data_IF_413737804007
#
_entry.id   IF_413737804007
#
_cell.length_a   1.000
_cell.length_b   1.000
_cell.length_c   1.000
_cell.angle_alpha   90.00
_cell.angle_beta   90.00
_cell.angle_gamma   90.00
#
_symmetry.space_group_name_H-M   'P 1'
#
loop_
_entity.id
_entity.type
_entity.pdbx_description
1 polymer ?
2 non-polymer ?
3 non-polymer ?
4 non-polymer ?
5 non-polymer ?
6 non-polymer ?
7 water ?
#
# COMPACT_ATOMS: atom_id res chain seq x y z
N UNK A 1 -16.73 10.72 21.07
CA UNK A 1 -17.79 11.44 20.30
C UNK A 1 -17.45 11.41 18.82
N UNK A 2 -18.44 11.77 17.98
CA UNK A 2 -18.24 11.86 16.55
C UNK A 2 -18.17 10.50 15.89
N UNK A 3 -17.54 10.47 14.72
CA UNK A 3 -17.43 9.25 13.92
C UNK A 3 -16.10 8.57 14.20
N UNK A 4 -16.10 7.24 14.14
CA UNK A 4 -14.86 6.48 14.17
C UNK A 4 -14.41 6.30 12.73
N UNK A 5 -13.34 6.98 12.37
CA UNK A 5 -12.86 6.93 10.98
C UNK A 5 -12.03 5.68 10.76
N UNK A 6 -12.05 5.17 9.54
CA UNK A 6 -11.24 4.02 9.16
C UNK A 6 -10.09 4.47 8.27
N UNK A 7 -8.87 4.07 8.65
CA UNK A 7 -7.65 4.49 7.94
C UNK A 7 -6.86 3.29 7.47
N UNK A 8 -6.59 3.24 6.17
CA UNK A 8 -5.63 2.32 5.57
C UNK A 8 -4.30 3.08 5.50
N UNK A 9 -3.35 2.65 6.31
CA UNK A 9 -2.03 3.29 6.36
C UNK A 9 -1.13 2.40 5.51
N UNK A 10 -0.95 2.77 4.24
CA UNK A 10 -0.28 1.94 3.26
C UNK A 10 1.20 2.28 3.09
N UNK A 11 1.94 1.29 2.56
CA UNK A 11 3.34 1.52 2.20
C UNK A 11 3.48 2.68 1.22
N UNK A 12 2.62 2.68 0.20
CA UNK A 12 2.66 3.64 -0.90
C UNK A 12 1.61 4.73 -0.75
N UNK A 13 0.38 4.35 -0.41
CA UNK A 13 -0.75 5.25 -0.36
C UNK A 13 -1.57 4.98 0.87
N UNK A 14 -2.14 6.04 1.41
CA UNK A 14 -3.06 5.93 2.54
C UNK A 14 -4.42 6.55 2.20
N UNK A 15 -5.46 6.12 2.90
CA UNK A 15 -6.79 6.63 2.62
C UNK A 15 -7.67 6.53 3.85
N UNK A 16 -8.78 7.27 3.83
CA UNK A 16 -9.66 7.38 4.97
C UNK A 16 -11.09 7.23 4.53
N UNK A 17 -11.88 6.52 5.33
CA UNK A 17 -13.29 6.27 5.03
C UNK A 17 -14.13 6.44 6.30
N UNK A 18 -15.43 6.71 6.11
CA UNK A 18 -16.42 6.79 7.17
C UNK A 18 -17.65 5.99 6.78
N UNK A 19 -18.43 5.61 7.80
CA UNK A 19 -19.77 5.08 7.57
C UNK A 19 -20.78 6.21 7.62
N UNK A 20 -21.59 6.32 6.57
CA UNK A 20 -22.79 7.16 6.60
C UNK A 20 -23.97 6.20 6.60
N UNK A 21 -24.42 5.83 7.79
CA UNK A 21 -25.37 4.75 7.90
C UNK A 21 -24.76 3.46 7.41
N UNK A 22 -25.48 2.77 6.54
CA UNK A 22 -24.98 1.56 5.93
C UNK A 22 -24.05 1.82 4.75
N UNK A 23 -23.85 3.08 4.36
CA UNK A 23 -23.06 3.36 3.17
C UNK A 23 -21.66 3.83 3.56
N UNK A 24 -20.61 3.07 3.27
CA UNK A 24 -19.27 3.62 3.45
C UNK A 24 -18.97 4.67 2.40
N UNK A 25 -18.14 5.63 2.80
CA UNK A 25 -17.68 6.68 1.88
C UNK A 25 -16.19 6.85 2.10
N UNK A 26 -15.43 6.72 1.00
CA UNK A 26 -14.02 7.07 1.00
C UNK A 26 -13.91 8.56 0.73
N UNK A 27 -13.15 9.26 1.57
CA UNK A 27 -13.11 10.72 1.51
C UNK A 27 -11.96 11.24 0.66
N UNK A 28 -12.24 12.23 -0.16
CA UNK A 28 -11.20 12.89 -0.91
C UNK A 28 -10.47 13.89 -0.02
N UNK A 29 -9.16 14.02 -0.25
CA UNK A 29 -8.30 14.90 0.52
C UNK A 29 -8.35 16.36 0.00
N UNK A 30 -7.49 17.20 0.58
CA UNK A 30 -7.47 18.63 0.21
C UNK A 30 -7.03 18.84 -1.22
N UNK A 31 -6.34 17.86 -1.81
CA UNK A 31 -5.94 17.91 -3.21
C UNK A 31 -7.00 17.35 -4.15
N UNK A 32 -8.11 16.84 -3.61
CA UNK A 32 -9.20 16.28 -4.40
C UNK A 32 -9.10 14.80 -4.69
N UNK A 33 -8.21 14.07 -4.03
CA UNK A 33 -7.89 12.70 -4.38
C UNK A 33 -8.33 11.76 -3.25
N UNK A 34 -8.88 10.61 -3.62
CA UNK A 34 -9.30 9.61 -2.64
C UNK A 34 -8.15 8.77 -2.10
N UNK A 35 -6.93 8.95 -2.59
CA UNK A 35 -5.78 8.35 -1.96
C UNK A 35 -4.69 9.39 -1.83
N UNK A 36 -3.86 9.23 -0.80
CA UNK A 36 -2.80 10.18 -0.43
C UNK A 36 -1.46 9.44 -0.43
N UNK A 37 -0.48 9.86 -1.20
CA UNK A 37 0.84 9.22 -1.10
C UNK A 37 1.38 9.29 0.32
N UNK A 38 1.89 8.16 0.80
CA UNK A 38 2.49 8.07 2.14
C UNK A 38 3.91 8.63 2.11
N UNK A 39 3.99 9.95 1.86
CA UNK A 39 5.23 10.67 1.67
C UNK A 39 5.17 11.89 2.57
N UNK A 40 6.24 12.13 3.31
CA UNK A 40 6.30 13.19 4.31
C UNK A 40 7.57 13.98 4.05
N UNK A 41 7.44 15.28 3.80
CA UNK A 41 8.61 16.11 3.50
C UNK A 41 8.78 17.25 4.50
N UNK A 42 10.03 17.50 4.87
CA UNK A 42 10.39 18.58 5.77
C UNK A 42 11.16 19.60 4.95
N UNK A 43 10.57 20.77 4.73
CA UNK A 43 11.10 21.73 3.75
C UNK A 43 12.06 22.72 4.39
N UNK A 44 12.82 23.40 3.53
CA UNK A 44 13.86 24.32 3.99
C UNK A 44 13.28 25.43 4.85
N UNK A 45 12.07 25.88 4.53
CA UNK A 45 11.42 26.92 5.30
C UNK A 45 10.67 26.40 6.53
N UNK A 46 10.76 25.11 6.85
CA UNK A 46 10.23 24.59 8.10
C UNK A 46 8.82 24.03 8.07
N UNK A 47 8.24 23.87 6.90
CA UNK A 47 6.91 23.28 6.80
C UNK A 47 7.03 21.76 6.69
N UNK A 48 5.96 21.07 7.08
CA UNK A 48 5.85 19.64 6.88
C UNK A 48 4.76 19.42 5.84
N UNK A 49 5.13 18.81 4.72
CA UNK A 49 4.21 18.52 3.62
C UNK A 49 3.92 17.02 3.61
N UNK A 50 2.69 16.66 3.28
CA UNK A 50 2.26 15.27 3.27
C UNK A 50 1.48 15.01 1.99
N UNK A 51 1.82 13.92 1.31
CA UNK A 51 1.06 13.50 0.13
C UNK A 51 1.60 14.05 -1.18
N UNK A 52 0.71 14.45 -2.07
CA UNK A 52 1.13 14.96 -3.37
C UNK A 52 2.03 16.18 -3.26
N UNK A 53 1.80 17.12 -2.35
CA UNK A 53 2.75 18.25 -2.25
C UNK A 53 4.13 17.80 -1.88
N UNK A 54 4.24 16.74 -1.08
CA UNK A 54 5.55 16.19 -0.76
C UNK A 54 6.16 15.48 -1.96
N UNK A 55 5.38 14.63 -2.63
CA UNK A 55 5.84 13.94 -3.82
C UNK A 55 6.41 14.93 -4.83
N UNK A 56 5.76 16.10 -5.00
CA UNK A 56 6.08 17.02 -6.08
C UNK A 56 7.43 17.69 -5.88
N UNK A 57 7.89 17.82 -4.64
CA UNK A 57 9.18 18.46 -4.36
C UNK A 57 10.29 17.48 -3.97
N UNK A 58 10.08 16.18 -4.16
CA UNK A 58 11.08 15.21 -3.73
C UNK A 58 12.38 15.39 -4.51
N UNK A 59 12.30 15.71 -5.81
CA UNK A 59 13.54 15.78 -6.60
C UNK A 59 14.47 16.86 -6.09
N UNK A 60 13.94 17.99 -5.62
CA UNK A 60 14.76 19.08 -5.11
C UNK A 60 15.01 19.01 -3.61
N UNK A 61 14.48 18.01 -2.90
CA UNK A 61 14.67 17.89 -1.44
C UNK A 61 14.80 16.42 -1.07
N UNK A 62 15.75 15.69 -1.66
CA UNK A 62 15.74 14.23 -1.55
C UNK A 62 16.09 13.69 -0.17
N UNK A 63 16.95 14.39 0.58
CA UNK A 63 17.36 13.87 1.88
C UNK A 63 16.27 14.03 2.93
N UNK A 64 15.32 14.95 2.72
CA UNK A 64 14.33 15.31 3.72
C UNK A 64 12.90 14.97 3.29
N UNK A 65 12.77 14.14 2.26
CA UNK A 65 11.47 13.64 1.79
C UNK A 65 11.43 12.15 2.10
N UNK A 66 10.60 11.79 3.07
CA UNK A 66 10.56 10.45 3.63
C UNK A 66 9.40 9.66 3.02
N UNK A 67 9.65 8.37 2.77
CA UNK A 67 8.68 7.47 2.17
C UNK A 67 9.01 6.04 2.62
N UNK A 68 8.06 5.12 2.41
CA UNK A 68 8.27 3.71 2.71
C UNK A 68 8.55 3.50 4.20
N UNK A 69 8.02 4.38 5.05
CA UNK A 69 8.26 4.25 6.48
C UNK A 69 7.58 3.01 7.03
N UNK A 70 6.54 2.49 6.36
CA UNK A 70 5.92 1.24 6.79
C UNK A 70 6.91 0.08 6.78
N UNK A 71 7.98 0.16 5.99
CA UNK A 71 9.03 -0.85 5.99
C UNK A 71 9.93 -0.78 7.21
N UNK A 72 9.90 0.33 7.97
CA UNK A 72 10.75 0.54 9.14
C UNK A 72 9.99 0.48 10.46
N UNK A 73 8.70 0.74 10.45
CA UNK A 73 7.96 0.93 11.69
C UNK A 73 7.99 -0.36 12.52
N UNK A 74 8.27 -0.22 13.81
CA UNK A 74 8.38 -1.34 14.69
C UNK A 74 9.58 -2.24 14.51
N UNK A 75 10.56 -1.87 13.71
CA UNK A 75 11.70 -2.73 13.44
C UNK A 75 12.98 -2.28 14.14
N UNK A 76 13.86 -3.26 14.36
CA UNK A 76 15.18 -3.01 14.92
C UNK A 76 16.13 -2.57 13.80
N UNK A 77 17.12 -1.75 14.16
CA UNK A 77 18.06 -1.24 13.15
C UNK A 77 18.77 -2.37 12.40
N UNK A 78 19.18 -3.42 13.10
CA UNK A 78 19.90 -4.52 12.45
C UNK A 78 18.98 -5.57 11.84
N UNK A 79 17.69 -5.30 11.75
CA UNK A 79 16.78 -6.13 10.96
C UNK A 79 17.25 -6.13 9.51
N UNK A 80 17.19 -7.30 8.86
CA UNK A 80 17.75 -7.43 7.51
C UNK A 80 17.07 -6.47 6.53
N UNK A 81 15.75 -6.32 6.66
CA UNK A 81 15.03 -5.36 5.82
C UNK A 81 15.59 -3.96 6.02
N UNK A 82 15.79 -3.55 7.27
CA UNK A 82 16.27 -2.20 7.54
C UNK A 82 17.66 -2.00 6.95
N UNK A 83 18.53 -3.00 7.10
CA UNK A 83 19.89 -2.87 6.60
C UNK A 83 19.92 -2.75 5.08
N UNK A 84 19.05 -3.48 4.38
CA UNK A 84 18.92 -3.26 2.94
C UNK A 84 18.53 -1.82 2.65
N UNK A 85 17.55 -1.31 3.39
CA UNK A 85 17.00 0.01 3.11
C UNK A 85 18.00 1.13 3.39
N UNK A 86 18.86 0.96 4.40
CA UNK A 86 19.87 1.98 4.71
C UNK A 86 20.63 2.37 3.45
N UNK A 87 20.94 1.39 2.62
CA UNK A 87 21.81 1.61 1.46
C UNK A 87 21.06 2.22 0.29
N UNK A 88 19.76 1.95 0.16
CA UNK A 88 19.03 2.38 -1.03
C UNK A 88 18.25 3.68 -0.79
N UNK A 89 17.82 3.95 0.45
CA UNK A 89 16.98 5.12 0.66
C UNK A 89 17.81 6.41 0.63
N UNK A 90 17.23 7.50 0.12
CA UNK A 90 17.99 8.76 0.02
C UNK A 90 17.99 9.56 1.30
N UNK A 91 17.18 9.18 2.27
CA UNK A 91 17.14 9.80 3.59
C UNK A 91 17.91 8.92 4.58
N UNK A 92 18.23 9.50 5.75
CA UNK A 92 19.17 8.91 6.68
C UNK A 92 18.44 8.02 7.69
N UNK A 93 18.75 6.72 7.66
CA UNK A 93 18.21 5.75 8.60
C UNK A 93 19.31 5.42 9.60
N UNK A 94 18.97 5.48 10.90
CA UNK A 94 19.94 5.41 11.99
C UNK A 94 19.45 4.45 13.09
N UNK A 95 20.37 4.10 13.97
CA UNK A 95 20.04 3.34 15.18
C UNK A 95 19.71 4.30 16.32
N UNK A 96 18.53 4.15 16.89
CA UNK A 96 18.23 4.80 18.16
C UNK A 96 19.12 4.20 19.24
N UNK A 97 19.24 4.93 20.35
CA UNK A 97 20.03 4.43 21.48
C UNK A 97 19.53 3.08 21.97
N UNK A 98 18.24 2.79 21.84
CA UNK A 98 17.69 1.51 22.28
C UNK A 98 17.75 0.42 21.22
N UNK A 99 18.34 0.70 20.07
CA UNK A 99 18.47 -0.28 19.02
C UNK A 99 17.39 -0.27 17.96
N UNK A 100 16.35 0.56 18.10
CA UNK A 100 15.32 0.62 17.09
C UNK A 100 15.79 1.36 15.83
N UNK A 101 15.13 1.07 14.72
CA UNK A 101 15.39 1.78 13.46
C UNK A 101 14.68 3.12 13.50
N UNK A 102 15.45 4.19 13.38
CA UNK A 102 14.96 5.57 13.38
C UNK A 102 15.42 6.28 12.10
N UNK A 103 14.93 7.50 11.91
CA UNK A 103 15.36 8.35 10.80
C UNK A 103 15.91 9.65 11.38
N UNK A 104 16.74 10.33 10.61
CA UNK A 104 17.25 11.63 11.04
C UNK A 104 17.05 12.63 9.91
N UNK A 105 16.48 13.80 10.25
CA UNK A 105 16.23 14.88 9.30
C UNK A 105 16.77 16.17 9.89
N UNK A 106 17.72 16.79 9.19
CA UNK A 106 18.30 18.07 9.62
C UNK A 106 18.77 18.02 11.07
N UNK A 107 19.36 16.89 11.44
CA UNK A 107 19.86 16.71 12.79
C UNK A 107 18.86 16.26 13.83
N UNK A 108 17.58 16.16 13.47
CA UNK A 108 16.52 15.75 14.39
C UNK A 108 16.26 14.26 14.21
N UNK A 109 16.47 13.49 15.28
CA UNK A 109 16.24 12.05 15.26
C UNK A 109 14.79 11.77 15.60
N UNK A 110 14.15 10.96 14.77
CA UNK A 110 12.72 10.67 14.89
C UNK A 110 12.45 9.18 14.78
N UNK A 111 11.53 8.70 15.61
CA UNK A 111 11.02 7.34 15.54
C UNK A 111 10.04 7.24 14.38
N UNK A 112 9.95 6.07 13.73
CA UNK A 112 9.01 5.91 12.59
C UNK A 112 7.59 6.34 12.93
N UNK A 113 7.04 6.05 14.12
CA UNK A 113 5.67 6.53 14.39
C UNK A 113 5.50 8.03 14.32
N UNK A 114 6.55 8.79 14.63
CA UNK A 114 6.49 10.24 14.52
C UNK A 114 6.35 10.71 13.09
N UNK A 115 6.82 9.90 12.15
CA UNK A 115 6.69 10.21 10.72
C UNK A 115 5.36 9.74 10.17
N UNK A 116 4.96 8.49 10.42
CA UNK A 116 3.66 8.04 9.95
C UNK A 116 2.52 8.83 10.59
N UNK A 117 2.75 9.38 11.79
CA UNK A 117 1.73 10.23 12.42
C UNK A 117 1.35 11.41 11.54
N UNK A 118 2.27 11.92 10.72
CA UNK A 118 1.94 13.06 9.87
C UNK A 118 0.91 12.67 8.80
N UNK A 119 1.01 11.45 8.27
CA UNK A 119 -0.01 10.93 7.36
C UNK A 119 -1.34 10.80 8.10
N UNK A 120 -1.30 10.23 9.29
CA UNK A 120 -2.53 10.07 10.06
C UNK A 120 -3.16 11.40 10.42
N UNK A 121 -2.34 12.43 10.70
CA UNK A 121 -2.89 13.77 10.95
C UNK A 121 -3.64 14.30 9.74
N UNK A 122 -3.10 14.03 8.53
CA UNK A 122 -3.78 14.44 7.29
C UNK A 122 -5.08 13.69 7.08
N UNK A 123 -5.11 12.38 7.40
CA UNK A 123 -6.37 11.64 7.30
C UNK A 123 -7.41 12.20 8.26
N UNK A 124 -7.00 12.53 9.49
CA UNK A 124 -7.88 13.10 10.51
C UNK A 124 -8.45 14.45 10.07
N UNK A 125 -7.58 15.34 9.58
CA UNK A 125 -8.01 16.66 9.11
C UNK A 125 -8.93 16.54 7.89
N UNK A 126 -8.64 15.60 6.99
CA UNK A 126 -9.53 15.35 5.85
C UNK A 126 -10.94 15.06 6.34
N UNK A 127 -11.06 14.16 7.33
CA UNK A 127 -12.38 13.80 7.84
C UNK A 127 -13.05 14.95 8.59
N UNK A 128 -12.26 15.73 9.32
CA UNK A 128 -12.81 16.91 10.01
C UNK A 128 -13.35 17.94 9.04
N UNK A 129 -12.64 18.17 7.92
CA UNK A 129 -13.10 19.12 6.92
C UNK A 129 -14.39 18.64 6.28
N UNK A 130 -14.48 17.34 5.99
CA UNK A 130 -15.69 16.79 5.38
C UNK A 130 -16.87 16.83 6.32
N UNK A 131 -16.66 16.47 7.58
CA UNK A 131 -17.75 16.28 8.53
C UNK A 131 -18.19 17.57 9.23
N UNK A 132 -17.29 18.54 9.41
CA UNK A 132 -17.66 19.74 10.15
C UNK A 132 -17.57 19.61 11.67
N UNK A 133 -16.91 18.58 12.18
CA UNK A 133 -16.79 18.35 13.61
C UNK A 133 -15.44 17.73 13.89
N UNK A 134 -15.00 17.71 15.14
CA UNK A 134 -13.73 17.08 15.47
C UNK A 134 -13.82 15.59 15.31
N UNK A 135 -12.67 14.99 15.00
CA UNK A 135 -12.51 13.55 14.90
C UNK A 135 -11.43 13.16 15.88
N UNK A 136 -11.77 12.23 16.78
CA UNK A 136 -10.82 11.82 17.80
C UNK A 136 -10.65 10.32 17.93
N UNK A 137 -11.36 9.52 17.12
CA UNK A 137 -11.37 8.06 17.22
C UNK A 137 -11.14 7.44 15.85
N UNK A 138 -10.41 6.33 15.79
CA UNK A 138 -10.08 5.69 14.52
C UNK A 138 -9.90 4.19 14.68
N UNK A 139 -10.11 3.50 13.57
CA UNK A 139 -9.65 2.13 13.35
C UNK A 139 -8.54 2.20 12.30
N UNK A 140 -7.39 1.61 12.58
CA UNK A 140 -6.25 1.64 11.67
C UNK A 140 -5.91 0.22 11.26
N UNK A 141 -5.62 0.01 9.97
CA UNK A 141 -5.26 -1.33 9.50
C UNK A 141 -3.76 -1.57 9.52
N UNK A 142 -3.39 -2.84 9.65
CA UNK A 142 -2.01 -3.32 9.54
C UNK A 142 -2.00 -4.61 8.73
N UNK A 143 -0.87 -4.94 8.12
CA UNK A 143 -0.77 -6.25 7.48
C UNK A 143 -0.90 -7.38 8.49
N UNK A 144 -1.43 -8.50 8.00
CA UNK A 144 -1.56 -9.68 8.85
C UNK A 144 -0.22 -10.15 9.39
N UNK A 145 0.87 -9.94 8.64
CA UNK A 145 2.17 -10.42 9.10
C UNK A 145 2.79 -9.56 10.20
N UNK A 146 2.25 -8.37 10.49
CA UNK A 146 2.84 -7.50 11.50
C UNK A 146 2.88 -8.17 12.88
N UNK A 147 4.02 -8.00 13.56
CA UNK A 147 4.24 -8.51 14.89
C UNK A 147 3.76 -7.49 15.94
N UNK A 148 3.92 -7.84 17.22
CA UNK A 148 3.47 -6.97 18.30
C UNK A 148 4.16 -5.61 18.26
N UNK A 149 5.48 -5.60 18.00
CA UNK A 149 6.20 -4.32 17.95
C UNK A 149 5.67 -3.43 16.84
N UNK A 150 5.38 -4.02 15.67
CA UNK A 150 4.86 -3.27 14.54
C UNK A 150 3.44 -2.77 14.82
N UNK A 151 2.62 -3.59 15.46
CA UNK A 151 1.27 -3.18 15.86
C UNK A 151 1.29 -2.05 16.89
N UNK A 152 2.12 -2.19 17.91
CA UNK A 152 2.21 -1.15 18.93
C UNK A 152 2.75 0.17 18.34
N UNK A 153 3.75 0.09 17.44
CA UNK A 153 4.29 1.30 16.82
C UNK A 153 3.23 2.00 15.97
N UNK A 154 2.37 1.22 15.30
CA UNK A 154 1.26 1.81 14.55
C UNK A 154 0.24 2.46 15.48
N UNK A 155 -0.09 1.80 16.60
CA UNK A 155 -0.96 2.43 17.59
C UNK A 155 -0.36 3.74 18.09
N UNK A 156 0.95 3.75 18.37
CA UNK A 156 1.64 4.96 18.82
C UNK A 156 1.51 6.09 17.79
N UNK A 157 1.66 5.78 16.49
CA UNK A 157 1.47 6.80 15.45
C UNK A 157 0.08 7.42 15.54
N UNK A 158 -0.96 6.61 15.79
CA UNK A 158 -2.29 7.16 15.99
C UNK A 158 -2.37 8.10 17.16
N UNK A 159 -1.78 7.71 18.29
CA UNK A 159 -1.82 8.57 19.48
C UNK A 159 -1.10 9.89 19.22
N UNK A 160 0.04 9.85 18.53
CA UNK A 160 0.78 11.06 18.21
C UNK A 160 -0.07 11.98 17.34
N UNK A 161 -0.90 11.40 16.47
CA UNK A 161 -1.83 12.15 15.63
C UNK A 161 -3.07 12.67 16.37
N UNK A 162 -3.23 12.34 17.66
CA UNK A 162 -4.39 12.76 18.42
C UNK A 162 -5.60 11.88 18.27
N UNK A 163 -5.41 10.64 17.83
CA UNK A 163 -6.50 9.69 17.64
C UNK A 163 -6.46 8.63 18.73
N UNK A 164 -7.65 8.35 19.28
CA UNK A 164 -7.86 7.17 20.10
C UNK A 164 -7.99 6.01 19.15
N UNK A 165 -7.08 5.04 19.21
CA UNK A 165 -7.07 3.92 18.28
C UNK A 165 -7.98 2.85 18.88
N UNK A 166 -9.24 2.82 18.43
CA UNK A 166 -10.23 1.92 19.00
C UNK A 166 -9.92 0.46 18.68
N UNK A 167 -9.38 0.20 17.51
CA UNK A 167 -8.98 -1.14 17.08
C UNK A 167 -7.90 -1.02 16.02
N UNK A 168 -6.99 -1.98 16.04
CA UNK A 168 -6.15 -2.36 14.91
C UNK A 168 -6.82 -3.55 14.26
N UNK A 169 -6.94 -3.52 12.93
CA UNK A 169 -7.55 -4.61 12.19
C UNK A 169 -6.58 -5.04 11.10
N UNK A 170 -6.51 -6.33 10.84
CA UNK A 170 -5.67 -6.83 9.77
C UNK A 170 -6.27 -6.53 8.40
N UNK A 171 -5.39 -6.17 7.45
CA UNK A 171 -5.86 -5.74 6.13
C UNK A 171 -6.73 -6.77 5.43
N UNK A 172 -6.43 -8.07 5.41
CA UNK A 172 -7.33 -9.00 4.71
C UNK A 172 -8.72 -9.05 5.33
N UNK A 173 -8.80 -8.97 6.67
CA UNK A 173 -10.08 -8.97 7.35
C UNK A 173 -10.86 -7.71 7.04
N UNK A 174 -10.16 -6.56 6.97
CA UNK A 174 -10.84 -5.33 6.53
C UNK A 174 -11.45 -5.51 5.15
N UNK A 175 -10.68 -6.07 4.20
CA UNK A 175 -11.22 -6.29 2.85
C UNK A 175 -12.45 -7.17 2.93
N UNK A 176 -12.42 -8.20 3.78
CA UNK A 176 -13.57 -9.12 3.89
C UNK A 176 -14.79 -8.41 4.46
N UNK A 177 -14.61 -7.48 5.40
CA UNK A 177 -15.72 -6.70 5.94
C UNK A 177 -16.31 -5.81 4.87
N UNK A 178 -15.47 -5.22 4.01
CA UNK A 178 -15.98 -4.43 2.88
C UNK A 178 -16.80 -5.29 1.94
N UNK A 179 -16.29 -6.47 1.58
CA UNK A 179 -17.05 -7.38 0.74
C UNK A 179 -18.36 -7.76 1.40
N UNK A 180 -18.33 -8.02 2.70
CA UNK A 180 -19.48 -8.51 3.44
C UNK A 180 -20.65 -7.57 3.54
N UNK A 181 -20.49 -6.29 3.19
CA UNK A 181 -21.66 -5.43 3.09
C UNK A 181 -22.54 -5.80 1.89
N UNK A 182 -21.93 -5.90 0.70
CA UNK A 182 -22.64 -6.27 -0.51
C UNK A 182 -22.17 -7.66 -0.97
N UNK A 183 -22.58 -8.67 -0.22
CA UNK A 183 -22.29 -10.06 -0.53
C UNK A 183 -23.58 -10.84 -0.55
N UNK A 184 -23.52 -12.04 -1.12
CA UNK A 184 -24.63 -12.96 -1.00
C UNK A 184 -24.80 -13.44 0.43
N UNK A 185 -26.04 -13.74 0.79
CA UNK A 185 -26.36 -14.16 2.14
C UNK A 185 -25.74 -15.51 2.46
N UNK A 186 -25.48 -15.74 3.75
CA UNK A 186 -25.15 -17.06 4.26
C UNK A 186 -23.67 -17.41 4.15
N UNK A 187 -23.41 -18.72 4.06
CA UNK A 187 -22.04 -19.22 4.05
C UNK A 187 -21.35 -18.83 2.75
N UNK A 188 -20.16 -18.24 2.88
CA UNK A 188 -19.29 -17.96 1.75
C UNK A 188 -17.85 -18.08 2.20
N UNK A 189 -17.01 -18.67 1.35
CA UNK A 189 -15.57 -18.73 1.59
C UNK A 189 -14.88 -17.98 0.47
N UNK A 190 -14.06 -17.00 0.83
CA UNK A 190 -13.44 -16.11 -0.14
C UNK A 190 -11.92 -16.19 -0.03
N UNK A 191 -11.27 -15.90 -1.14
CA UNK A 191 -9.83 -15.74 -1.22
C UNK A 191 -9.55 -14.26 -1.46
N UNK A 192 -8.77 -13.67 -0.57
CA UNK A 192 -8.41 -12.26 -0.68
C UNK A 192 -6.96 -12.20 -1.12
N UNK A 193 -6.74 -11.74 -2.34
CA UNK A 193 -5.41 -11.66 -2.96
C UNK A 193 -5.03 -10.18 -2.97
N UNK A 194 -4.10 -9.81 -2.10
CA UNK A 194 -3.76 -8.40 -1.87
C UNK A 194 -2.31 -8.19 -2.31
N UNK A 195 -2.13 -7.51 -3.44
CA UNK A 195 -0.80 -7.16 -3.96
C UNK A 195 -0.71 -5.64 -3.94
N UNK A 196 0.01 -5.10 -2.96
CA UNK A 196 0.14 -3.68 -2.79
C UNK A 196 1.48 -3.17 -3.30
N UNK A 197 1.87 -2.00 -2.79
CA UNK A 197 3.15 -1.42 -3.19
C UNK A 197 4.34 -2.06 -2.51
N UNK A 198 4.14 -2.67 -1.35
CA UNK A 198 5.23 -3.26 -0.60
C UNK A 198 5.19 -4.76 -0.45
N UNK A 199 4.00 -5.32 -0.27
CA UNK A 199 3.88 -6.72 0.12
C UNK A 199 2.70 -7.40 -0.55
N UNK A 200 2.76 -8.73 -0.55
CA UNK A 200 1.75 -9.60 -1.09
C UNK A 200 1.17 -10.45 0.04
N UNK A 201 -0.16 -10.55 0.09
CA UNK A 201 -0.83 -11.41 1.07
C UNK A 201 -1.96 -12.16 0.39
N UNK A 202 -2.11 -13.44 0.73
CA UNK A 202 -3.29 -14.23 0.38
C UNK A 202 -3.91 -14.74 1.67
N UNK A 203 -5.20 -14.50 1.83
CA UNK A 203 -5.93 -15.00 2.99
C UNK A 203 -7.22 -15.67 2.53
N UNK A 204 -7.54 -16.79 3.17
CA UNK A 204 -8.78 -17.53 2.92
C UNK A 204 -9.67 -17.23 4.12
N UNK A 205 -10.84 -16.64 3.88
CA UNK A 205 -11.71 -16.14 4.93
C UNK A 205 -13.12 -16.70 4.73
N UNK A 206 -13.70 -17.22 5.81
CA UNK A 206 -15.03 -17.79 5.79
C UNK A 206 -16.01 -16.85 6.48
N UNK A 207 -17.13 -16.62 5.81
CA UNK A 207 -18.25 -15.83 6.32
C UNK A 207 -19.43 -16.76 6.54
N UNK A 208 -20.12 -16.58 7.67
CA UNK A 208 -21.33 -17.36 7.97
C UNK A 208 -22.38 -16.45 8.59
N UNK A 209 -23.62 -16.93 8.61
CA UNK A 209 -24.70 -16.22 9.31
C UNK A 209 -25.35 -17.20 10.26
N UNK A 210 -25.28 -16.93 11.56
CA UNK A 210 -25.76 -17.89 12.55
C UNK A 210 -26.23 -17.16 13.79
N UNK A 211 -27.40 -17.54 14.30
CA UNK A 211 -27.93 -16.96 15.54
C UNK A 211 -27.98 -15.42 15.46
N UNK A 212 -28.33 -14.90 14.29
CA UNK A 212 -28.45 -13.46 14.09
C UNK A 212 -27.16 -12.67 13.95
N UNK A 213 -25.99 -13.32 13.84
CA UNK A 213 -24.71 -12.66 13.68
C UNK A 213 -24.06 -13.07 12.36
N UNK A 214 -23.41 -12.13 11.68
CA UNK A 214 -22.55 -12.46 10.55
C UNK A 214 -21.13 -12.66 11.10
N UNK A 215 -20.58 -13.86 10.94
CA UNK A 215 -19.29 -14.21 11.49
C UNK A 215 -18.22 -14.23 10.39
N UNK A 216 -17.00 -13.84 10.78
CA UNK A 216 -15.83 -13.83 9.89
C UNK A 216 -14.68 -14.60 10.54
N UNK A 217 -14.08 -15.53 9.80
CA UNK A 217 -13.00 -16.34 10.35
C UNK A 217 -11.90 -16.50 9.30
N UNK A 218 -10.66 -16.21 9.69
CA UNK A 218 -9.52 -16.42 8.81
C UNK A 218 -9.14 -17.90 8.89
N UNK A 219 -9.27 -18.62 7.77
CA UNK A 219 -8.91 -20.03 7.74
C UNK A 219 -7.43 -20.26 7.49
N UNK A 220 -6.78 -19.39 6.72
CA UNK A 220 -5.38 -19.52 6.40
C UNK A 220 -4.88 -18.19 5.88
N UNK A 221 -3.60 -17.94 6.06
CA UNK A 221 -2.95 -16.77 5.48
C UNK A 221 -1.55 -17.17 5.04
N UNK A 222 -1.09 -16.52 3.98
CA UNK A 222 0.27 -16.71 3.47
C UNK A 222 0.65 -15.42 2.75
N UNK A 223 1.88 -15.33 2.29
CA UNK A 223 2.29 -14.11 1.61
C UNK A 223 3.78 -14.05 1.35
N UNK A 224 4.18 -12.91 0.80
CA UNK A 224 5.58 -12.63 0.48
C UNK A 224 5.79 -11.15 0.76
N UNK A 225 6.55 -10.84 1.82
CA UNK A 225 6.77 -9.46 2.22
C UNK A 225 7.77 -8.73 1.34
N UNK A 226 8.38 -9.43 0.37
CA UNK A 226 9.29 -8.82 -0.58
C UNK A 226 8.73 -8.91 -2.01
N UNK A 227 7.41 -8.80 -2.14
CA UNK A 227 6.74 -8.90 -3.43
C UNK A 227 5.69 -7.81 -3.45
N UNK A 228 5.96 -6.74 -4.17
CA UNK A 228 5.02 -5.63 -4.23
C UNK A 228 5.26 -4.80 -5.47
N UNK A 229 4.38 -3.82 -5.66
CA UNK A 229 4.49 -2.96 -6.83
C UNK A 229 5.83 -2.28 -7.00
N UNK A 230 6.50 -1.94 -5.89
CA UNK A 230 7.83 -1.32 -5.98
C UNK A 230 8.83 -2.24 -6.67
N UNK A 231 8.65 -3.55 -6.56
CA UNK A 231 9.49 -4.51 -7.26
C UNK A 231 9.18 -4.57 -8.75
N UNK A 232 7.91 -4.39 -9.12
CA UNK A 232 7.57 -4.26 -10.53
C UNK A 232 8.23 -3.02 -11.12
N UNK A 233 8.14 -1.89 -10.40
CA UNK A 233 8.82 -0.66 -10.84
C UNK A 233 10.31 -0.91 -11.07
N UNK A 234 10.96 -1.62 -10.15
CA UNK A 234 12.41 -1.83 -10.24
C UNK A 234 12.78 -2.56 -11.52
N UNK A 235 11.97 -3.54 -11.94
CA UNK A 235 12.27 -4.26 -13.17
C UNK A 235 12.20 -3.32 -14.37
N UNK A 236 11.22 -2.43 -14.39
CA UNK A 236 11.14 -1.49 -15.50
C UNK A 236 12.25 -0.44 -15.44
N UNK A 237 12.60 0.03 -14.24
CA UNK A 237 13.71 0.96 -14.11
C UNK A 237 14.97 0.33 -14.68
N UNK A 238 15.23 -0.92 -14.32
CA UNK A 238 16.46 -1.59 -14.77
C UNK A 238 16.48 -1.69 -16.30
N UNK A 239 15.33 -1.99 -16.90
CA UNK A 239 15.25 -2.03 -18.36
C UNK A 239 15.60 -0.69 -18.96
N UNK A 240 15.06 0.39 -18.40
CA UNK A 240 15.33 1.73 -18.93
C UNK A 240 16.80 2.09 -18.80
N UNK A 241 17.42 1.74 -17.67
CA UNK A 241 18.85 1.98 -17.49
C UNK A 241 19.66 1.21 -18.52
N UNK A 242 19.32 -0.06 -18.72
CA UNK A 242 20.06 -0.91 -19.66
C UNK A 242 19.90 -0.43 -21.09
N UNK A 243 18.67 -0.07 -21.49
CA UNK A 243 18.45 0.41 -22.85
C UNK A 243 19.22 1.72 -23.10
N UNK A 244 19.25 2.60 -22.10
CA UNK A 244 19.96 3.86 -22.28
C UNK A 244 21.47 3.62 -22.40
N UNK A 245 21.99 2.65 -21.64
CA UNK A 245 23.41 2.32 -21.72
C UNK A 245 23.75 1.73 -23.10
N UNK A 246 22.90 0.82 -23.58
CA UNK A 246 23.13 0.17 -24.86
C UNK A 246 23.13 1.19 -25.98
N UNK A 247 22.26 2.19 -25.89
CA UNK A 247 22.10 3.13 -26.99
C UNK A 247 23.07 4.31 -26.87
N UNK A 248 23.31 4.81 -25.66
CA UNK A 248 24.08 6.03 -25.47
C UNK A 248 25.41 5.83 -24.76
N UNK A 249 25.67 4.65 -24.20
CA UNK A 249 26.94 4.36 -23.56
C UNK A 249 27.15 4.98 -22.19
N UNK A 250 26.10 5.44 -21.52
CA UNK A 250 26.19 6.11 -20.23
C UNK A 250 25.37 5.32 -19.23
N UNK A 251 25.95 5.10 -18.06
CA UNK A 251 25.31 4.35 -16.97
C UNK A 251 24.66 5.37 -16.03
N UNK A 252 23.32 5.42 -16.02
CA UNK A 252 22.63 6.42 -15.22
C UNK A 252 22.61 6.09 -13.73
N UNK A 253 23.02 4.88 -13.34
CA UNK A 253 22.91 4.47 -11.94
C UNK A 253 23.80 5.28 -11.02
N UNK A 254 24.81 5.94 -11.58
CA UNK A 254 25.71 6.78 -10.80
C UNK A 254 25.14 8.15 -10.47
N UNK A 255 23.94 8.47 -10.98
CA UNK A 255 23.38 9.82 -10.90
C UNK A 255 22.09 9.76 -10.11
N UNK A 256 22.08 10.19 -8.85
CA UNK A 256 20.86 10.04 -8.03
C UNK A 256 19.67 10.82 -8.58
N UNK A 257 19.90 12.01 -9.13
CA UNK A 257 18.78 12.77 -9.68
C UNK A 257 18.17 12.03 -10.86
N UNK A 258 19.01 11.52 -11.77
CA UNK A 258 18.48 10.78 -12.91
C UNK A 258 17.69 9.57 -12.44
N UNK A 259 18.22 8.83 -11.45
CA UNK A 259 17.53 7.65 -10.95
C UNK A 259 16.21 7.99 -10.26
N UNK A 260 16.13 9.13 -9.58
CA UNK A 260 14.85 9.56 -9.01
C UNK A 260 13.85 9.89 -10.13
N UNK A 261 14.30 10.54 -11.20
CA UNK A 261 13.40 10.81 -12.32
C UNK A 261 12.96 9.52 -13.01
N UNK A 262 13.86 8.55 -13.16
CA UNK A 262 13.49 7.27 -13.77
C UNK A 262 12.48 6.51 -12.93
N UNK A 263 12.61 6.56 -11.62
CA UNK A 263 11.64 5.86 -10.76
C UNK A 263 10.24 6.39 -10.99
N UNK A 264 10.07 7.72 -11.00
CA UNK A 264 8.77 8.32 -11.26
C UNK A 264 8.26 7.95 -12.65
N UNK A 265 9.13 8.01 -13.66
CA UNK A 265 8.72 7.74 -15.03
C UNK A 265 8.35 6.28 -15.21
N UNK A 266 9.11 5.39 -14.56
CA UNK A 266 8.81 3.96 -14.67
C UNK A 266 7.46 3.64 -14.08
N UNK A 267 7.14 4.21 -12.91
CA UNK A 267 5.86 3.93 -12.29
C UNK A 267 4.72 4.45 -13.15
N UNK A 268 4.88 5.65 -13.71
CA UNK A 268 3.87 6.21 -14.60
C UNK A 268 3.65 5.33 -15.81
N UNK A 269 4.74 4.85 -16.44
CA UNK A 269 4.60 4.00 -17.62
C UNK A 269 3.95 2.67 -17.26
N UNK A 270 4.33 2.09 -16.12
CA UNK A 270 3.75 0.83 -15.69
C UNK A 270 2.23 0.96 -15.55
N UNK A 271 1.78 2.03 -14.89
CA UNK A 271 0.34 2.24 -14.70
C UNK A 271 -0.36 2.46 -16.05
N UNK A 272 0.26 3.26 -16.93
CA UNK A 272 -0.30 3.46 -18.27
C UNK A 272 -0.51 2.14 -18.98
N UNK A 273 0.43 1.20 -18.85
CA UNK A 273 0.35 -0.07 -19.56
C UNK A 273 -0.71 -1.01 -19.01
N UNK A 274 -1.37 -0.67 -17.90
CA UNK A 274 -2.52 -1.45 -17.47
C UNK A 274 -3.74 -1.20 -18.35
N UNK A 275 -3.72 -0.14 -19.16
CA UNK A 275 -4.86 0.17 -20.01
C UNK A 275 -4.48 0.44 -21.46
N UNK A 276 -3.21 0.60 -21.77
CA UNK A 276 -2.72 0.78 -23.13
C UNK A 276 -1.78 -0.36 -23.50
N UNK A 277 -1.62 -0.59 -24.81
CA UNK A 277 -0.75 -1.64 -25.30
C UNK A 277 0.70 -1.21 -25.44
N UNK A 278 0.95 0.10 -25.39
CA UNK A 278 2.32 0.61 -25.45
C UNK A 278 2.33 2.03 -24.92
N UNK A 279 3.51 2.50 -24.55
CA UNK A 279 3.66 3.85 -24.06
C UNK A 279 5.10 4.28 -24.28
N UNK A 280 5.36 5.57 -24.08
CA UNK A 280 6.66 6.15 -24.34
C UNK A 280 7.16 6.82 -23.08
N UNK A 281 8.43 6.58 -22.74
CA UNK A 281 9.11 7.26 -21.63
C UNK A 281 10.02 8.33 -22.22
N UNK A 282 9.74 9.58 -21.90
CA UNK A 282 10.52 10.72 -22.37
C UNK A 282 11.05 11.50 -21.17
N UNK A 283 12.36 11.62 -21.06
CA UNK A 283 13.00 12.38 -19.98
C UNK A 283 14.05 13.29 -20.61
N UNK A 284 13.72 14.56 -20.84
CA UNK A 284 14.71 15.50 -21.38
C UNK A 284 15.84 15.74 -20.40
N UNK A 285 17.04 15.92 -20.94
CA UNK A 285 18.22 16.27 -20.13
C UNK A 285 18.39 15.28 -18.98
N UNK A 286 18.24 13.99 -19.29
CA UNK A 286 18.43 13.00 -18.25
C UNK A 286 19.88 12.95 -17.81
N UNK A 287 20.79 13.26 -18.73
CA UNK A 287 22.17 13.51 -18.36
C UNK A 287 22.73 14.48 -19.39
N UNK A 288 23.94 14.98 -19.12
CA UNK A 288 24.57 15.93 -20.04
C UNK A 288 26.07 15.92 -19.77
N UNK A 289 26.84 16.03 -20.84
CA UNK A 289 28.29 16.08 -20.73
C UNK A 289 28.83 17.03 -21.80
N UNK A 290 30.14 17.02 -21.99
CA UNK A 290 30.72 17.95 -22.93
C UNK A 290 30.37 17.62 -24.37
N UNK A 291 29.87 16.42 -24.66
CA UNK A 291 29.41 16.14 -26.01
C UNK A 291 28.04 16.74 -26.28
N UNK A 292 27.30 17.06 -25.23
CA UNK A 292 25.99 17.66 -25.34
C UNK A 292 25.00 17.05 -24.37
N UNK A 293 23.77 17.56 -24.40
CA UNK A 293 22.70 16.99 -23.56
C UNK A 293 22.18 15.68 -24.13
N UNK A 294 21.67 14.82 -23.25
CA UNK A 294 21.10 13.55 -23.64
C UNK A 294 19.66 13.47 -23.16
N UNK A 295 18.76 13.04 -24.05
CA UNK A 295 17.35 12.93 -23.75
C UNK A 295 16.94 11.47 -23.91
N UNK A 296 16.22 10.94 -22.92
CA UNK A 296 15.74 9.59 -23.02
C UNK A 296 14.40 9.60 -23.77
N UNK A 297 14.27 8.71 -24.75
CA UNK A 297 12.98 8.47 -25.37
C UNK A 297 12.94 6.98 -25.70
N UNK A 298 12.16 6.22 -24.93
CA UNK A 298 12.11 4.76 -25.01
C UNK A 298 10.65 4.34 -25.07
N UNK A 299 10.31 3.53 -26.07
CA UNK A 299 8.99 2.94 -26.16
C UNK A 299 8.97 1.63 -25.35
N UNK A 300 7.91 1.45 -24.57
CA UNK A 300 7.72 0.24 -23.77
C UNK A 300 6.36 -0.34 -24.12
N UNK A 301 6.35 -1.58 -24.60
CA UNK A 301 5.10 -2.25 -24.90
C UNK A 301 4.61 -3.01 -23.69
N UNK A 302 3.32 -3.33 -23.69
CA UNK A 302 2.79 -4.15 -22.60
C UNK A 302 3.46 -5.52 -22.60
N UNK A 303 3.71 -6.09 -23.79
CA UNK A 303 4.40 -7.38 -23.88
C UNK A 303 5.77 -7.32 -23.23
N UNK A 304 6.51 -6.23 -23.46
CA UNK A 304 7.81 -6.09 -22.83
C UNK A 304 7.68 -6.03 -21.31
N UNK A 305 6.76 -5.20 -20.82
CA UNK A 305 6.56 -5.14 -19.37
C UNK A 305 6.21 -6.51 -18.79
N UNK A 306 5.30 -7.23 -19.45
CA UNK A 306 4.91 -8.55 -18.98
C UNK A 306 6.10 -9.50 -18.91
N UNK A 307 6.99 -9.44 -19.90
CA UNK A 307 8.18 -10.28 -19.85
C UNK A 307 9.11 -9.88 -18.70
N UNK A 308 9.15 -8.59 -18.35
CA UNK A 308 10.05 -8.13 -17.29
C UNK A 308 9.59 -8.54 -15.89
N UNK A 309 8.29 -8.76 -15.70
CA UNK A 309 7.74 -9.04 -14.38
C UNK A 309 7.06 -10.41 -14.28
N UNK A 310 7.09 -11.21 -15.33
CA UNK A 310 6.42 -12.52 -15.30
C UNK A 310 6.78 -13.34 -14.05
N UNK A 311 8.06 -13.39 -13.69
CA UNK A 311 8.46 -14.21 -12.55
C UNK A 311 7.93 -13.66 -11.23
N UNK A 312 7.75 -12.34 -11.12
CA UNK A 312 7.14 -11.78 -9.92
C UNK A 312 5.69 -12.21 -9.80
N UNK A 313 4.93 -12.17 -10.89
CA UNK A 313 3.54 -12.61 -10.82
C UNK A 313 3.48 -14.10 -10.50
N UNK A 314 4.39 -14.90 -11.07
CA UNK A 314 4.38 -16.32 -10.78
C UNK A 314 4.71 -16.61 -9.32
N UNK A 315 5.51 -15.75 -8.68
CA UNK A 315 5.86 -15.95 -7.28
C UNK A 315 4.65 -15.82 -6.37
N UNK A 316 3.59 -15.16 -6.83
CA UNK A 316 2.39 -15.03 -6.02
C UNK A 316 1.55 -16.30 -6.02
N UNK A 317 1.83 -17.27 -6.88
CA UNK A 317 0.96 -18.45 -6.99
C UNK A 317 1.28 -19.51 -5.93
N UNK A 318 2.55 -19.78 -5.66
CA UNK A 318 2.84 -20.82 -4.68
C UNK A 318 2.20 -20.54 -3.34
N UNK A 319 2.24 -19.32 -2.80
CA UNK A 319 1.50 -19.05 -1.56
C UNK A 319 0.02 -19.37 -1.67
N UNK A 320 -0.60 -19.15 -2.84
CA UNK A 320 -2.00 -19.51 -3.00
C UNK A 320 -2.21 -21.00 -2.74
N UNK A 321 -1.37 -21.84 -3.35
CA UNK A 321 -1.50 -23.28 -3.18
C UNK A 321 -1.34 -23.68 -1.72
N UNK A 322 -0.38 -23.09 -1.03
CA UNK A 322 -0.15 -23.43 0.38
C UNK A 322 -1.31 -22.96 1.25
N UNK A 323 -1.83 -21.76 1.00
CA UNK A 323 -2.96 -21.28 1.81
C UNK A 323 -4.17 -22.19 1.69
N UNK A 324 -4.49 -22.62 0.47
CA UNK A 324 -5.58 -23.59 0.31
C UNK A 324 -5.30 -24.89 1.06
N UNK A 325 -4.08 -25.43 0.92
CA UNK A 325 -3.71 -26.63 1.65
C UNK A 325 -3.93 -26.45 3.14
N UNK A 326 -3.44 -25.34 3.68
CA UNK A 326 -3.55 -25.09 5.11
C UNK A 326 -5.00 -24.96 5.54
N UNK A 327 -5.85 -24.37 4.70
CA UNK A 327 -7.26 -24.29 5.02
C UNK A 327 -7.98 -25.60 4.80
N UNK A 328 -7.35 -26.60 4.18
CA UNK A 328 -8.02 -27.85 3.90
C UNK A 328 -9.01 -27.80 2.77
N UNK A 329 -8.81 -26.87 1.83
CA UNK A 329 -9.74 -26.61 0.75
C UNK A 329 -9.06 -26.82 -0.58
N UNK A 330 -9.87 -27.10 -1.59
CA UNK A 330 -9.42 -27.05 -2.97
C UNK A 330 -9.98 -25.79 -3.60
N UNK A 331 -9.49 -25.50 -4.81
CA UNK A 331 -9.92 -24.28 -5.48
C UNK A 331 -11.43 -24.30 -5.73
N UNK A 332 -12.05 -25.49 -5.84
CA UNK A 332 -13.47 -25.57 -6.10
C UNK A 332 -14.33 -25.25 -4.88
N UNK A 333 -13.70 -25.08 -3.71
CA UNK A 333 -14.41 -24.69 -2.49
C UNK A 333 -14.47 -23.19 -2.28
N UNK A 334 -13.85 -22.41 -3.17
CA UNK A 334 -13.81 -20.96 -3.05
C UNK A 334 -15.00 -20.39 -3.80
N UNK A 335 -15.80 -19.56 -3.11
CA UNK A 335 -16.99 -18.97 -3.71
C UNK A 335 -16.71 -17.66 -4.45
N UNK A 336 -15.75 -16.87 -3.96
CA UNK A 336 -15.40 -15.64 -4.65
C UNK A 336 -13.94 -15.32 -4.39
N UNK A 337 -13.32 -14.68 -5.37
CA UNK A 337 -11.95 -14.20 -5.25
C UNK A 337 -12.01 -12.68 -5.27
N UNK A 338 -11.34 -12.05 -4.31
CA UNK A 338 -11.33 -10.59 -4.15
C UNK A 338 -9.90 -10.11 -4.39
N UNK A 339 -9.73 -9.26 -5.40
CA UNK A 339 -8.45 -8.60 -5.65
C UNK A 339 -8.39 -7.31 -4.85
N UNK A 340 -7.30 -7.12 -4.11
CA UNK A 340 -7.08 -5.91 -3.33
C UNK A 340 -5.69 -5.40 -3.67
N UNK A 341 -5.54 -4.07 -3.73
CA UNK A 341 -4.26 -3.45 -4.02
C UNK A 341 -4.13 -2.93 -5.44
N UNK A 342 -3.49 -1.77 -5.57
CA UNK A 342 -3.41 -1.14 -6.88
C UNK A 342 -2.70 -2.00 -7.91
N UNK A 343 -1.74 -2.82 -7.48
CA UNK A 343 -0.95 -3.57 -8.45
C UNK A 343 -1.76 -4.71 -9.07
N UNK A 344 -2.90 -5.09 -8.47
CA UNK A 344 -3.78 -6.08 -9.08
C UNK A 344 -4.49 -5.55 -10.32
N UNK A 345 -4.42 -4.25 -10.60
CA UNK A 345 -5.04 -3.71 -11.81
C UNK A 345 -4.27 -4.09 -13.06
N UNK A 346 -3.07 -4.62 -12.93
CA UNK A 346 -2.34 -5.10 -14.09
C UNK A 346 -3.08 -6.25 -14.74
N UNK A 347 -3.43 -6.17 -16.04
CA UNK A 347 -4.15 -7.30 -16.67
C UNK A 347 -3.49 -8.65 -16.47
N UNK A 348 -2.17 -8.74 -16.54
CA UNK A 348 -1.51 -10.04 -16.37
C UNK A 348 -1.79 -10.65 -14.99
N UNK A 349 -1.84 -9.81 -13.95
CA UNK A 349 -2.15 -10.28 -12.59
C UNK A 349 -3.58 -10.79 -12.55
N UNK A 350 -4.52 -9.99 -13.06
CA UNK A 350 -5.92 -10.43 -13.08
C UNK A 350 -6.07 -11.76 -13.80
N UNK A 351 -5.41 -11.92 -14.95
CA UNK A 351 -5.53 -13.16 -15.72
C UNK A 351 -4.93 -14.35 -14.98
N UNK A 352 -3.77 -14.17 -14.34
CA UNK A 352 -3.13 -15.29 -13.66
C UNK A 352 -3.96 -15.75 -12.45
N UNK A 353 -4.58 -14.81 -11.75
CA UNK A 353 -5.44 -15.14 -10.62
C UNK A 353 -6.68 -15.87 -11.10
N UNK A 354 -7.32 -15.37 -12.16
CA UNK A 354 -8.51 -16.03 -12.68
C UNK A 354 -8.18 -17.44 -13.18
N UNK A 355 -7.02 -17.59 -13.84
CA UNK A 355 -6.62 -18.92 -14.32
C UNK A 355 -6.42 -19.88 -13.15
N UNK A 356 -5.86 -19.39 -12.04
CA UNK A 356 -5.60 -20.27 -10.92
C UNK A 356 -6.89 -20.78 -10.31
N UNK A 357 -7.86 -19.89 -10.09
CA UNK A 357 -9.12 -20.28 -9.45
C UNK A 357 -10.16 -20.80 -10.43
N UNK A 358 -9.95 -20.58 -11.73
CA UNK A 358 -10.94 -20.95 -12.72
C UNK A 358 -12.18 -20.08 -12.71
N UNK A 359 -12.11 -18.88 -12.11
CA UNK A 359 -13.23 -17.96 -12.14
C UNK A 359 -12.72 -16.54 -12.01
N UNK A 360 -13.50 -15.61 -12.54
CA UNK A 360 -13.11 -14.21 -12.55
C UNK A 360 -13.29 -13.61 -11.16
N UNK A 361 -12.33 -12.82 -10.67
CA UNK A 361 -12.55 -12.10 -9.42
C UNK A 361 -13.78 -11.19 -9.48
N UNK A 362 -14.30 -10.89 -8.30
CA UNK A 362 -15.44 -9.98 -8.20
C UNK A 362 -15.10 -8.64 -8.84
N UNK A 363 -16.07 -8.03 -9.52
CA UNK A 363 -15.86 -6.73 -10.11
C UNK A 363 -16.35 -5.57 -9.24
N UNK A 364 -17.13 -5.84 -8.19
CA UNK A 364 -17.77 -4.78 -7.43
C UNK A 364 -17.04 -4.46 -6.13
N UNK A 365 -15.79 -4.91 -6.01
CA UNK A 365 -14.90 -4.53 -4.93
C UNK A 365 -13.81 -3.66 -5.55
N UNK A 366 -13.66 -2.45 -5.05
CA UNK A 366 -12.64 -1.55 -5.58
C UNK A 366 -11.30 -1.90 -4.92
N UNK A 367 -10.29 -2.34 -5.70
CA UNK A 367 -9.04 -2.83 -5.07
C UNK A 367 -8.29 -1.73 -4.37
N UNK A 368 -8.52 -0.46 -4.74
CA UNK A 368 -7.82 0.63 -4.09
C UNK A 368 -8.47 1.08 -2.78
N UNK A 369 -9.74 0.75 -2.55
CA UNK A 369 -10.51 1.29 -1.44
C UNK A 369 -10.93 0.26 -0.39
N UNK A 370 -10.89 -1.04 -0.71
CA UNK A 370 -11.54 -2.04 0.14
C UNK A 370 -11.02 -2.03 1.57
N UNK A 371 -9.71 -1.86 1.75
CA UNK A 371 -9.12 -1.91 3.09
C UNK A 371 -9.61 -0.75 3.93
N UNK A 372 -9.57 0.47 3.41
CA UNK A 372 -10.08 1.63 4.14
C UNK A 372 -11.57 1.47 4.47
N UNK A 373 -12.36 1.00 3.49
CA UNK A 373 -13.79 0.79 3.72
C UNK A 373 -14.02 -0.21 4.83
N UNK A 374 -13.25 -1.31 4.84
CA UNK A 374 -13.37 -2.30 5.89
C UNK A 374 -13.02 -1.75 7.26
N UNK A 375 -12.04 -0.86 7.32
CA UNK A 375 -11.73 -0.22 8.59
C UNK A 375 -12.90 0.62 9.06
N UNK A 376 -13.54 1.34 8.14
CA UNK A 376 -14.73 2.11 8.49
C UNK A 376 -15.88 1.22 8.94
N UNK A 377 -16.03 0.04 8.31
CA UNK A 377 -17.07 -0.90 8.74
C UNK A 377 -16.81 -1.33 10.17
N UNK A 378 -15.55 -1.67 10.49
CA UNK A 378 -15.24 -2.02 11.87
C UNK A 378 -15.60 -0.88 12.82
N UNK A 379 -15.36 0.35 12.40
CA UNK A 379 -15.74 1.48 13.23
C UNK A 379 -17.23 1.56 13.43
N UNK A 380 -18.01 1.24 12.40
CA UNK A 380 -19.46 1.16 12.54
C UNK A 380 -19.93 0.04 13.46
N UNK A 381 -19.22 -1.10 13.45
CA UNK A 381 -19.55 -2.19 14.36
C UNK A 381 -19.35 -1.77 15.81
N UNK A 382 -18.34 -0.93 16.07
CA UNK A 382 -18.09 -0.46 17.43
C UNK A 382 -19.14 0.55 17.88
N UNK A 383 -19.62 1.38 16.95
CA UNK A 383 -20.62 2.38 17.30
C UNK A 383 -22.03 1.80 17.23
N UNK A 384 -22.48 1.45 16.03
CA UNK A 384 -23.86 1.02 15.83
C UNK A 384 -24.45 1.41 14.49
N UNK A 385 -23.66 2.07 13.63
CA UNK A 385 -24.08 2.22 12.24
C UNK A 385 -24.18 0.86 11.56
N UNK A 386 -23.41 -0.12 12.03
CA UNK A 386 -23.41 -1.49 11.53
C UNK A 386 -23.64 -2.40 12.72
N UNK A 387 -24.53 -3.37 12.56
CA UNK A 387 -24.89 -4.27 13.65
C UNK A 387 -24.71 -5.72 13.23
N UNK A 388 -24.44 -6.57 14.23
CA UNK A 388 -24.52 -8.03 14.09
C UNK A 388 -23.34 -8.61 13.31
N UNK A 389 -22.13 -8.17 13.65
CA UNK A 389 -20.90 -8.68 13.00
C UNK A 389 -19.93 -9.16 14.08
N UNK A 390 -19.38 -10.38 13.89
CA UNK A 390 -18.49 -11.03 14.85
C UNK A 390 -17.21 -11.53 14.18
N UNK A 391 -16.06 -11.17 14.72
CA UNK A 391 -14.79 -11.72 14.25
C UNK A 391 -14.40 -12.92 15.12
N UNK A 392 -14.36 -14.10 14.53
CA UNK A 392 -14.02 -15.33 15.24
C UNK A 392 -12.51 -15.53 15.28
N UNK A 393 -12.04 -16.10 16.39
CA UNK A 393 -10.65 -16.55 16.47
C UNK A 393 -10.43 -17.77 15.58
#
# INVERSE_FOLDING_TARGET
SGKIIGIDLGTTNSCVAIMDGTTPRVLENAEGDRTTPSIIAYTQDGETLVGQPAKRQAVTNPQNTLFAIKRLIGRRFQDEEVQRDVSIMPFKIIAADNGDAWVEVKGQKMAPPQISAEVLKKMKKTAEDYLGEPVTEAVITVPAYFNDAQRQATKDAGRIAGLEVKRIINEPTAAALAYGLDKGTGNRTIAVYDLGGGAFDISIIEIDEVDGEKTFEVLATNGDTHLGGEDFDSRLINYLVEEFKKDQGIDLRNDPLAMQRLKEAAEKAKIELSSAQQTDVNLPYITADATGPKHMNIKVTRAKLESLVEDLVNRSIEPLKVALQDAGLSVSDIDDVILVGGQTRMPMVQKKVAEFFGKEPRKDVNPDEAVAIGAAVQGGVLTGDVKDVLLLD
#
